data_IF_664650246111
#
_entry.id   IF_664650246111
#
_cell.length_a   1.000
_cell.length_b   1.000
_cell.length_c   1.000
_cell.angle_alpha   90.00
_cell.angle_beta   90.00
_cell.angle_gamma   90.00
#
_symmetry.space_group_name_H-M   'P 1'
#
loop_
_entity.id
_entity.type
_entity.pdbx_description
1 polymer ?
#
# COMPACT_ATOMS: atom_id res chain seq x y z
N UNK A 1 -3.07 5.40 -34.63
CA UNK A 1 -2.39 4.49 -33.83
C UNK A 1 -2.46 4.69 -32.86
N UNK A 2 -3.99 4.68 -31.71
CA UNK A 2 -3.57 4.89 -30.34
C UNK A 2 -2.63 3.74 -29.56
N UNK A 3 -1.86 3.05 -29.33
CA UNK A 3 -1.49 2.20 -28.24
C UNK A 3 -2.49 2.84 -26.84
N UNK A 4 -3.37 1.78 -26.79
CA UNK A 4 -3.87 1.40 -25.36
C UNK A 4 -2.66 1.11 -23.87
N UNK A 5 -2.61 2.59 -23.28
CA UNK A 5 -1.91 2.36 -22.11
C UNK A 5 -2.43 1.33 -21.31
N UNK A 6 -1.77 0.41 -21.24
CA UNK A 6 -2.31 -1.12 -19.83
C UNK A 6 -2.17 -0.12 -18.62
N UNK A 7 -3.37 0.27 -17.68
CA UNK A 7 -3.84 0.46 -16.40
C UNK A 7 -2.75 -0.32 -15.24
N UNK A 8 -1.51 0.27 -14.38
CA UNK A 8 -1.09 -0.48 -13.73
C UNK A 8 -1.87 -0.84 -13.08
N UNK A 9 -2.13 -2.38 -12.46
CA UNK A 9 -2.26 -3.38 -11.68
C UNK A 9 -1.89 -2.32 -10.58
N UNK A 10 -2.69 -1.85 -9.97
CA UNK A 10 -2.45 -1.09 -8.35
C UNK A 10 -3.27 -2.61 -6.99
N UNK A 11 -1.97 -2.40 -6.59
CA UNK A 11 -2.94 -3.16 -5.27
C UNK A 11 -2.86 -2.57 -4.29
N UNK A 12 -4.65 -2.18 -4.22
CA UNK A 12 -5.69 -1.49 -3.36
C UNK A 12 -5.58 -2.63 -2.10
N UNK A 13 -4.15 -2.01 -1.52
CA UNK A 13 -3.99 -2.68 0.06
C UNK A 13 -5.33 -1.85 0.80
N UNK A 14 -6.24 -2.41 1.29
CA UNK A 14 -6.85 -1.96 2.56
C UNK A 14 -7.02 -2.30 3.26
N UNK A 15 -6.07 -1.87 4.22
CA UNK A 15 -5.62 -2.05 5.72
C UNK A 15 -6.72 -2.06 6.70
N UNK A 16 -7.78 -2.74 6.64
CA UNK A 16 -8.84 -2.63 7.59
C UNK A 16 -8.66 -3.72 9.04
N UNK A 17 -7.83 -3.28 9.98
CA UNK A 17 -7.30 -3.52 10.85
C UNK A 17 -8.53 -3.24 12.22
N UNK A 18 -9.32 -4.41 11.83
CA UNK A 18 -10.79 -4.51 12.86
C UNK A 18 -10.27 -4.66 14.44
N UNK A 19 -10.56 -3.95 15.08
CA UNK A 19 -10.01 -3.63 16.68
C UNK A 19 -11.83 -3.97 17.00
N UNK A 20 -11.79 -5.61 17.17
CA UNK A 20 -13.14 -5.80 18.50
C UNK A 20 -13.26 -5.40 19.74
N UNK A 21 -13.61 -4.08 19.84
CA UNK A 21 -14.20 -4.40 21.39
C UNK A 21 -15.07 -5.55 21.98
N UNK A 22 -15.37 -6.17 22.87
CA UNK A 22 -16.10 -7.31 22.65
C UNK A 22 -16.57 -5.83 24.30
N UNK A 23 -17.80 -6.01 24.42
CA UNK A 23 -18.74 -5.41 25.51
C UNK A 23 -19.89 -6.67 25.83
N UNK A 24 -18.87 -6.69 26.82
CA UNK A 24 -20.24 -8.21 27.61
C UNK A 24 -21.29 -7.43 27.44
N UNK A 25 -22.58 -8.86 27.54
CA UNK A 25 -23.59 -8.39 27.79
C UNK A 25 -24.51 -9.93 28.37
N UNK A 26 -25.35 -9.91 29.57
CA UNK A 26 -25.66 -11.01 30.93
C UNK A 26 -26.43 -11.77 29.88
N UNK A 27 -25.94 -13.32 30.16
CA UNK A 27 -26.96 -14.08 30.54
C UNK A 27 -28.24 -14.21 30.03
N UNK A 28 -29.33 -15.09 29.52
CA UNK A 28 -30.75 -15.89 29.59
C UNK A 28 -30.87 -17.13 29.30
N UNK A 29 -31.36 -17.39 30.00
CA UNK A 29 -31.37 -19.37 30.15
C UNK A 29 -32.52 -19.51 29.41
N UNK A 30 -32.35 -20.51 28.18
CA UNK A 30 -33.78 -21.05 27.79
C UNK A 30 -33.29 -22.60 27.24
N UNK A 31 -33.73 -23.81 27.67
CA UNK A 31 -34.07 -25.41 27.19
C UNK A 31 -33.55 -25.97 26.48
N UNK A 32 -33.58 -26.96 27.00
CA UNK A 32 -32.59 -28.22 26.65
C UNK A 32 -33.32 -28.86 25.27
N UNK A 33 -32.82 -28.87 23.99
CA UNK A 33 -33.12 -30.18 22.93
C UNK A 33 -32.02 -30.00 21.95
N UNK A 34 -31.21 -30.89 22.20
CA UNK A 34 -29.90 -31.11 21.03
C UNK A 34 -30.06 -31.28 19.41
N UNK A 35 -29.70 -30.41 18.55
CA UNK A 35 -30.24 -30.72 17.00
C UNK A 35 -28.83 -31.65 16.64
N UNK A 36 -29.56 -32.52 16.04
CA UNK A 36 -29.35 -33.60 15.07
C UNK A 36 -27.54 -33.10 14.48
N UNK A 37 -26.50 -34.02 14.80
CA UNK A 37 -25.13 -34.30 14.60
C UNK A 37 -25.00 -33.24 12.89
N UNK A 38 -24.29 -32.35 13.02
CA UNK A 38 -23.95 -31.59 12.44
C UNK A 38 -22.61 -32.56 11.76
N UNK A 39 -22.79 -33.05 10.62
CA UNK A 39 -21.99 -33.97 10.10
C UNK A 39 -20.55 -32.99 9.70
N UNK A 40 -19.50 -33.54 10.71
CA UNK A 40 -18.17 -32.66 10.37
C UNK A 40 -17.93 -32.22 8.94
N UNK A 41 -18.38 -30.95 8.80
CA UNK A 41 -17.54 -30.69 7.03
C UNK A 41 -15.88 -30.41 7.58
N UNK A 42 -15.37 -31.71 7.39
CA UNK A 42 -13.77 -31.74 7.17
C UNK A 42 -13.66 -30.08 6.75
N UNK A 43 -13.00 -29.24 7.24
CA UNK A 43 -11.96 -28.07 6.26
C UNK A 43 -11.46 -29.05 5.04
N UNK A 44 -11.22 -29.62 3.75
CA UNK A 44 -10.40 -30.12 3.32
C UNK A 44 -9.66 -29.83 3.35
N UNK A 45 -8.62 -29.55 4.10
CA UNK A 45 -7.04 -29.03 3.92
C UNK A 45 -6.60 -29.11 2.94
N UNK A 46 -6.42 -27.88 2.08
CA UNK A 46 -5.65 -27.81 0.45
C UNK A 46 -4.02 -29.16 0.71
N UNK A 47 -4.22 -29.20 -0.43
CA UNK A 47 -3.30 -30.09 -0.70
C UNK A 47 -1.64 -29.68 -0.43
N UNK A 48 -0.77 -30.01 0.47
CA UNK A 48 0.46 -29.59 0.71
C UNK A 48 1.20 -29.48 -0.89
N UNK A 49 1.78 -27.96 -0.76
CA UNK A 49 2.05 -27.57 -2.23
C UNK A 49 3.42 -28.53 -2.55
N UNK A 50 3.77 -29.57 -1.66
CA UNK A 50 4.96 -30.03 -2.27
C UNK A 50 4.22 -31.40 -2.95
N UNK A 51 3.08 -31.57 -2.64
CA UNK A 51 2.11 -32.36 -3.65
C UNK A 51 1.20 -32.00 -4.59
N UNK A 52 1.97 -30.62 -4.92
CA UNK A 52 0.61 -29.89 -6.16
C UNK A 52 2.13 -29.87 -7.65
N UNK A 53 1.37 -30.29 -8.24
CA UNK A 53 2.06 -30.85 -10.00
C UNK A 53 2.48 -29.17 -10.28
N UNK A 54 1.15 -28.16 -10.32
CA UNK A 54 1.38 -26.62 -10.60
C UNK A 54 2.22 -25.74 -9.22
N UNK A 55 2.46 -26.22 -7.89
CA UNK A 55 3.31 -25.18 -7.63
C UNK A 55 4.68 -25.99 -8.06
N UNK A 56 5.08 -26.70 -8.00
CA UNK A 56 6.63 -27.97 -8.41
C UNK A 56 6.66 -27.63 -9.61
N UNK A 57 5.59 -27.74 -11.03
CA UNK A 57 6.49 -27.03 -11.85
C UNK A 57 6.27 -25.20 -12.11
N UNK A 58 5.95 -24.53 -11.18
CA UNK A 58 6.27 -23.08 -11.35
C UNK A 58 7.60 -23.07 -10.31
N UNK A 59 7.97 -24.12 -9.27
CA UNK A 59 9.42 -24.21 -8.72
C UNK A 59 10.42 -24.05 -9.70
N UNK A 60 10.39 -25.36 -10.26
CA UNK A 60 11.16 -25.69 -11.42
C UNK A 60 11.81 -24.59 -12.45
N UNK A 61 10.18 -23.92 -13.09
CA UNK A 61 10.37 -23.06 -13.77
C UNK A 61 11.05 -21.42 -13.18
N UNK A 62 11.04 -21.57 -12.05
CA UNK A 62 11.93 -20.65 -11.50
C UNK A 62 13.04 -20.58 -11.15
N UNK A 63 13.44 -21.64 -10.56
CA UNK A 63 14.68 -22.14 -10.90
C UNK A 63 15.83 -21.98 -11.89
N UNK A 64 15.42 -22.33 -13.15
CA UNK A 64 15.73 -22.19 -14.12
C UNK A 64 15.93 -20.25 -14.64
N UNK A 65 14.85 -19.54 -14.67
CA UNK A 65 14.82 -18.51 -15.21
C UNK A 65 15.42 -17.60 -13.48
N UNK A 66 15.51 -17.90 -12.54
CA UNK A 66 16.77 -16.90 -11.80
C UNK A 66 17.67 -17.19 -11.42
N UNK A 67 18.46 -18.80 -12.05
CA UNK A 67 19.41 -19.03 -11.70
C UNK A 67 19.54 -19.48 -9.33
N UNK A 68 18.82 -20.41 -9.26
CA UNK A 68 18.64 -20.71 -8.22
C UNK A 68 18.48 -21.74 -8.06
N UNK A 69 19.38 -22.50 -6.78
CA UNK A 69 19.02 -23.98 -6.73
C UNK A 69 17.57 -24.50 -6.84
N UNK A 70 17.72 -25.53 -7.73
CA UNK A 70 16.16 -26.32 -7.93
C UNK A 70 15.73 -27.14 -6.52
N UNK A 71 16.24 -27.93 -6.07
CA UNK A 71 16.38 -28.72 -4.84
C UNK A 71 15.50 -27.94 -3.75
N UNK A 72 16.56 -26.23 -3.17
CA UNK A 72 15.59 -24.96 -2.31
C UNK A 72 14.84 -24.69 -2.46
N UNK A 73 14.59 -24.16 -4.16
CA UNK A 73 13.46 -23.97 -4.20
C UNK A 73 12.15 -24.40 -4.35
N UNK A 74 11.83 -25.90 -4.66
CA UNK A 74 11.10 -27.11 -4.43
C UNK A 74 10.93 -27.29 -2.70
N UNK A 75 12.18 -27.92 -2.24
CA UNK A 75 12.11 -27.64 -0.70
C UNK A 75 11.30 -26.38 0.13
N UNK A 76 11.69 -25.27 -0.32
CA UNK A 76 11.11 -24.26 0.56
C UNK A 76 9.70 -23.76 -0.01
N UNK A 77 9.35 -23.78 -0.82
CA UNK A 77 7.54 -23.74 -2.12
C UNK A 77 6.66 -24.71 -1.00
N UNK A 78 7.82 -25.86 -0.77
CA UNK A 78 6.70 -26.95 -0.65
C UNK A 78 5.87 -27.41 1.00
N UNK A 79 7.34 -26.36 1.67
CA UNK A 79 6.75 -25.79 2.93
C UNK A 79 6.26 -24.97 3.36
N UNK A 80 5.86 -24.72 2.71
CA UNK A 80 4.97 -22.87 2.28
C UNK A 80 3.09 -23.32 3.03
N UNK A 81 2.51 -22.82 3.96
CA UNK A 81 1.10 -23.42 4.16
C UNK A 81 0.04 -22.43 3.32
N UNK A 82 -0.99 -22.93 3.47
CA UNK A 82 -2.16 -22.53 2.90
C UNK A 82 -3.18 -21.72 3.99
N UNK A 83 -3.10 -20.47 3.87
CA UNK A 83 -3.74 -19.21 5.00
C UNK A 83 -5.15 -19.52 4.31
N UNK A 84 -6.29 -20.00 4.85
CA UNK A 84 -7.91 -20.45 4.43
C UNK A 84 -8.54 -18.89 5.03
N UNK A 85 -7.92 -17.64 5.31
CA UNK A 85 -8.57 -16.00 5.74
C UNK A 85 -7.95 -15.33 5.02
N UNK A 86 -6.49 -15.59 4.07
CA UNK A 86 -5.88 -14.60 3.00
C UNK A 86 -6.87 -14.22 1.53
N UNK A 87 -7.53 -15.49 1.11
CA UNK A 87 -8.50 -15.69 0.34
C UNK A 87 -9.33 -14.89 0.58
N UNK A 88 -10.49 -15.00 1.55
CA UNK A 88 -11.34 -13.65 2.10
C UNK A 88 -11.11 -12.41 2.09
N UNK A 89 -9.94 -12.03 2.89
CA UNK A 89 -9.16 -10.81 2.97
C UNK A 89 -8.89 -9.81 1.53
N UNK A 90 -8.66 -10.22 0.28
CA UNK A 90 -8.48 -10.01 -0.87
C UNK A 90 -9.74 -10.18 -1.67
N UNK A 91 -10.92 -10.66 -1.31
CA UNK A 91 -11.74 -10.11 -1.95
C UNK A 91 -12.75 -8.57 -2.01
N UNK A 92 -13.14 -7.84 -2.47
CA UNK A 92 -14.10 -6.80 -2.62
C UNK A 92 -14.82 -6.46 -1.70
N UNK A 93 -15.04 -5.86 -1.10
CA UNK A 93 -16.46 -5.75 -0.11
C UNK A 93 -17.92 -5.94 -0.79
N UNK A 94 -18.46 -7.14 -0.66
CA UNK A 94 -20.22 -7.44 -0.94
C UNK A 94 -21.06 -6.08 -1.67
N UNK A 95 -21.10 -5.08 -0.65
CA UNK A 95 -21.68 -3.65 -0.58
C UNK A 95 -20.48 -3.16 -0.60
N UNK A 96 -20.82 -1.86 -1.44
CA UNK A 96 -20.03 -0.57 -1.38
C UNK A 96 -19.91 0.56 -0.51
N UNK A 97 -19.44 0.45 0.36
CA UNK A 97 -19.53 1.67 1.50
C UNK A 97 -19.23 2.73 0.49
N UNK A 98 -20.23 3.64 0.79
CA UNK A 98 -19.78 4.90 0.24
C UNK A 98 -18.50 5.62 0.63
N UNK A 99 -17.25 6.05 -0.41
CA UNK A 99 -16.60 6.81 0.39
C UNK A 99 -16.83 8.44 0.87
N UNK A 100 -15.59 8.00 2.12
CA UNK A 100 -16.26 9.42 2.72
C UNK A 100 -14.67 9.62 3.43
N UNK A 101 -14.38 10.78 3.08
CA UNK A 101 -12.37 11.51 3.33
C UNK A 101 -12.68 11.68 4.47
N UNK A 102 -13.24 12.14 5.08
CA UNK A 102 -13.59 12.47 6.97
C UNK A 102 -13.56 10.98 7.37
N UNK A 103 -13.63 10.17 7.33
CA UNK A 103 -14.02 8.72 8.12
C UNK A 103 -12.57 8.17 7.42
N UNK A 104 -12.63 8.13 6.49
CA UNK A 104 -11.21 7.25 5.76
C UNK A 104 -9.65 8.29 6.85
N UNK A 105 -9.50 9.74 6.25
CA UNK A 105 -8.88 10.56 7.08
C UNK A 105 -7.83 10.08 8.64
N UNK A 106 -9.82 10.27 9.45
CA UNK A 106 -9.93 9.84 10.69
C UNK A 106 -9.10 8.61 11.35
N UNK A 107 -9.13 7.86 10.53
CA UNK A 107 -7.77 7.06 10.41
C UNK A 107 -6.86 6.59 10.52
N UNK A 108 -6.06 7.65 10.04
CA UNK A 108 -4.90 7.54 9.95
C UNK A 108 -4.53 9.23 10.55
N UNK A 109 -5.07 10.30 10.34
CA UNK A 109 -4.65 11.69 11.00
C UNK A 109 -5.01 11.45 12.59
N UNK A 110 -4.67 10.79 13.49
CA UNK A 110 -5.38 10.56 15.03
C UNK A 110 -4.10 10.95 15.72
N UNK A 111 -4.58 11.07 17.11
CA UNK A 111 -3.30 11.43 18.26
C UNK A 111 -2.32 10.15 18.49
N UNK A 112 -2.76 9.33 18.59
CA UNK A 112 -1.53 7.72 18.37
C UNK A 112 -0.79 7.89 17.58
N UNK A 113 -0.88 8.17 16.69
CA UNK A 113 -0.05 7.91 15.20
C UNK A 113 0.44 9.10 14.95
N UNK A 114 0.03 10.53 15.34
CA UNK A 114 0.53 11.75 15.23
C UNK A 114 1.87 11.56 16.59
N UNK A 115 1.38 11.29 17.30
CA UNK A 115 2.78 11.14 18.30
C UNK A 115 3.48 10.14 18.42
N UNK A 116 3.22 9.07 17.62
CA UNK A 116 4.15 8.08 17.38
C UNK A 116 4.92 8.67 15.99
N UNK A 117 4.27 9.37 15.45
CA UNK A 117 5.55 10.13 14.53
C UNK A 117 6.44 10.92 14.79
N UNK A 118 6.01 12.15 15.59
CA UNK A 118 7.15 12.69 16.43
C UNK A 118 8.39 12.06 16.99
N UNK A 119 8.14 10.97 17.68
CA UNK A 119 9.05 10.01 18.44
C UNK A 119 10.03 9.69 17.19
N UNK A 120 9.38 8.98 16.26
CA UNK A 120 9.76 8.01 15.45
C UNK A 120 10.92 9.32 14.39
N UNK A 121 10.13 10.84 14.38
CA UNK A 121 11.11 12.19 13.43
C UNK A 121 12.14 12.03 14.49
N UNK A 122 11.98 12.16 15.99
CA UNK A 122 13.07 12.77 16.66
C UNK A 122 14.14 11.42 16.29
N UNK A 123 13.79 10.33 16.78
CA UNK A 123 14.87 9.28 16.47
C UNK A 123 15.86 9.26 15.80
N UNK A 124 15.03 9.89 14.14
CA UNK A 124 15.31 9.18 13.13
C UNK A 124 16.02 10.55 12.36
N UNK A 125 16.14 11.67 12.86
CA UNK A 125 16.02 13.10 12.38
C UNK A 125 17.04 13.53 11.35
N UNK A 126 18.18 12.34 11.92
CA UNK A 126 19.85 12.68 10.92
C UNK A 126 19.12 12.02 9.26
N UNK A 127 18.60 10.55 9.42
CA UNK A 127 18.51 9.54 8.60
C UNK A 127 17.33 10.18 7.61
N UNK A 128 16.11 11.14 8.42
CA UNK A 128 15.23 11.91 7.73
C UNK A 128 16.21 13.14 6.88
N UNK A 129 16.92 13.71 7.57
CA UNK A 129 17.41 15.19 6.68
C UNK A 129 18.34 14.45 5.42
N UNK A 130 19.02 13.70 5.61
CA UNK A 130 20.02 13.06 4.58
C UNK A 130 19.20 12.19 3.43
N UNK A 131 18.05 11.48 3.26
CA UNK A 131 17.18 11.55 2.76
C UNK A 131 16.30 12.72 1.78
N UNK A 132 16.05 13.63 2.09
CA UNK A 132 15.66 14.86 2.06
C UNK A 132 16.73 15.40 0.77
N UNK A 133 18.29 15.82 1.58
CA UNK A 133 18.87 16.30 0.80
C UNK A 133 19.61 15.00 -0.40
N UNK A 134 19.66 13.90 -0.43
CA UNK A 134 20.04 12.97 -1.43
C UNK A 134 18.63 12.96 -2.17
N UNK A 135 17.43 12.51 -1.90
CA UNK A 135 16.51 12.11 -2.98
C UNK A 135 15.74 13.49 -3.14
N UNK A 136 15.36 14.84 -2.57
CA UNK A 136 14.76 16.00 -2.52
C UNK A 136 13.15 15.30 -2.32
N UNK A 137 12.73 14.49 -1.36
CA UNK A 137 11.84 14.00 -1.01
C UNK A 137 11.38 14.56 0.32
N UNK A 138 10.63 15.33 1.14
CA UNK A 138 10.38 16.39 2.08
C UNK A 138 10.34 15.09 3.20
N UNK A 139 10.66 15.09 4.27
CA UNK A 139 11.18 14.00 5.33
C UNK A 139 9.51 14.21 5.63
N UNK A 140 8.59 15.03 6.09
CA UNK A 140 7.46 15.02 6.31
C UNK A 140 5.96 13.69 5.03
N UNK A 141 6.50 14.11 3.67
CA UNK A 141 5.91 12.83 3.12
C UNK A 141 6.88 11.00 3.71
N UNK A 142 7.98 11.16 3.95
CA UNK A 142 8.60 9.42 3.92
C UNK A 142 7.34 9.33 5.16
N UNK A 143 7.51 10.45 6.44
CA UNK A 143 7.31 9.96 7.80
C UNK A 143 5.61 9.91 7.26
N UNK A 144 4.88 10.02 6.94
CA UNK A 144 3.50 10.56 6.01
C UNK A 144 3.53 8.78 5.57
N UNK A 145 4.02 7.93 4.60
CA UNK A 145 4.36 6.85 4.46
C UNK A 145 4.54 6.00 5.49
N UNK A 146 5.37 5.56 6.30
CA UNK A 146 6.13 4.94 7.25
C UNK A 146 4.71 5.30 8.70
N UNK A 147 4.44 6.39 8.63
CA UNK A 147 2.91 5.98 9.54
C UNK A 147 1.52 5.47 8.85
N UNK A 148 1.47 5.75 8.08
CA UNK A 148 0.33 5.21 7.36
C UNK A 148 0.61 3.51 7.54
N UNK A 149 1.54 3.09 6.56
CA UNK A 149 1.77 1.64 6.18
C UNK A 149 1.82 1.09 7.76
N UNK A 150 2.72 1.53 8.93
CA UNK A 150 2.67 0.59 9.43
C UNK A 150 2.94 0.91 11.07
N UNK A 151 2.50 2.45 11.64
CA UNK A 151 2.72 3.17 12.71
C UNK A 151 3.89 3.42 13.05
N UNK A 152 4.81 3.28 12.39
CA UNK A 152 6.37 3.17 12.56
C UNK A 152 6.92 2.54 12.67
N UNK A 153 6.56 0.91 12.12
CA UNK A 153 7.12 -0.20 12.87
C UNK A 153 5.69 -0.89 13.49
N UNK A 154 5.08 -0.23 14.30
CA UNK A 154 4.33 -1.20 15.45
C UNK A 154 3.18 -1.81 14.47
N UNK A 155 3.15 -1.78 13.06
CA UNK A 155 1.95 -2.91 13.02
C UNK A 155 2.22 -3.34 11.24
N UNK A 156 3.28 -4.25 11.52
CA UNK A 156 4.26 -4.38 10.15
C UNK A 156 3.84 -6.01 9.21
N UNK A 157 2.35 -6.43 10.10
CA UNK A 157 1.82 -7.76 9.65
C UNK A 157 2.34 -9.09 10.10
N UNK A 158 1.00 -9.49 10.63
CA UNK A 158 1.95 -11.41 11.16
C UNK A 158 1.90 -12.50 10.15
N UNK A 159 1.49 -12.40 9.23
CA UNK A 159 1.32 -13.23 8.25
C UNK A 159 2.74 -14.03 8.01
N UNK A 160 3.24 -15.24 7.86
CA UNK A 160 4.48 -15.84 7.08
C UNK A 160 4.68 -15.19 5.78
N UNK A 161 5.20 -14.37 4.98
CA UNK A 161 5.06 -13.87 4.23
C UNK A 161 5.02 -14.49 2.70
N UNK A 162 6.15 -15.81 2.86
CA UNK A 162 5.91 -17.08 1.39
C UNK A 162 4.54 -17.78 1.84
N UNK A 163 3.99 -18.09 2.86
CA UNK A 163 2.63 -18.71 2.78
C UNK A 163 1.49 -17.55 2.63
N UNK A 164 1.65 -16.57 2.59
CA UNK A 164 0.94 -15.51 2.12
C UNK A 164 0.78 -15.30 0.48
N UNK A 165 1.77 -15.35 -0.15
CA UNK A 165 2.30 -15.21 -1.22
C UNK A 165 2.12 -16.66 -1.79
N UNK A 166 2.65 -17.54 -1.26
CA UNK A 166 1.80 -18.66 -1.96
C UNK A 166 0.52 -19.07 -2.34
N UNK A 167 -0.36 -18.53 -0.85
CA UNK A 167 -1.72 -18.66 -0.73
C UNK A 167 -2.66 -18.23 -2.12
N UNK A 168 -2.17 -16.58 -2.60
CA UNK A 168 -2.11 -16.10 -3.26
C UNK A 168 -1.87 -16.58 -4.39
N UNK A 169 -0.77 -17.07 -4.79
CA UNK A 169 -0.43 -17.57 -6.18
C UNK A 169 -0.89 -18.46 -6.88
N UNK A 170 -1.69 -19.50 -5.90
CA UNK A 170 -1.94 -20.51 -6.59
C UNK A 170 -3.32 -21.00 -6.06
N UNK A 171 -3.88 -20.04 -4.73
CA UNK A 171 -5.68 -20.30 -4.26
C UNK A 171 -6.03 -19.25 -4.54
N UNK A 172 -5.71 -18.55 -5.33
CA UNK A 172 -6.75 -17.03 -5.38
C UNK A 172 -8.05 -17.34 -5.53
N UNK A 173 -9.12 -16.38 -4.99
CA UNK A 173 -10.13 -16.88 -5.06
C UNK A 173 -10.42 -16.56 -6.34
N UNK A 174 -12.06 -17.67 -7.09
CA UNK A 174 -12.15 -17.42 -8.47
C UNK A 174 -13.67 -16.21 -8.58
N UNK A 175 -14.09 -16.13 -7.30
CA UNK A 175 -15.00 -15.21 -7.22
C UNK A 175 -14.32 -13.53 -7.37
N UNK A 176 -13.34 -13.02 -7.43
CA UNK A 176 -12.85 -11.74 -7.40
C UNK A 176 -12.68 -11.37 -9.20
N UNK A 177 -13.26 -10.16 -9.50
CA UNK A 177 -13.43 -10.41 -10.83
C UNK A 177 -12.28 -10.06 -11.79
N UNK A 178 -10.80 -9.87 -10.79
CA UNK A 178 -9.72 -10.17 -11.63
C UNK A 178 -8.61 -11.19 -11.20
N UNK A 179 -9.83 -12.53 -10.91
CA UNK A 179 -8.92 -13.63 -10.30
C UNK A 179 -7.36 -13.64 -10.92
N UNK A 180 -7.59 -14.80 -12.26
CA UNK A 180 -6.65 -14.83 -12.91
C UNK A 180 -5.13 -13.85 -13.03
N UNK A 181 -5.72 -12.48 -13.31
CA UNK A 181 -4.19 -11.27 -13.51
C UNK A 181 -3.80 -11.06 -12.18
N UNK A 182 -4.48 -11.16 -10.87
CA UNK A 182 -4.16 -11.47 -9.55
C UNK A 182 -3.58 -12.10 -9.00
N UNK A 183 -3.90 -13.88 -9.33
CA UNK A 183 -3.00 -14.73 -8.95
C UNK A 183 -1.45 -15.12 -9.94
N UNK A 184 -1.88 -14.29 -11.34
CA UNK A 184 -0.34 -13.88 -12.09
C UNK A 184 0.76 -13.28 -11.44
N UNK A 185 0.36 -11.73 -10.84
CA UNK A 185 0.59 -10.93 -10.02
C UNK A 185 1.34 -11.69 -8.60
N UNK A 186 0.48 -12.67 -7.81
CA UNK A 186 1.10 -12.71 -6.59
C UNK A 186 2.55 -14.16 -6.79
N UNK A 187 2.35 -14.70 -8.06
CA UNK A 187 3.11 -15.54 -8.65
C UNK A 187 4.56 -14.79 -8.89
N UNK A 188 4.75 -13.69 -9.66
CA UNK A 188 5.59 -13.02 -9.79
C UNK A 188 6.21 -12.40 -8.53
N UNK A 189 5.81 -12.01 -7.36
CA UNK A 189 6.02 -11.66 -6.31
C UNK A 189 6.85 -12.95 -5.72
N UNK A 190 5.93 -13.86 -5.16
CA UNK A 190 6.61 -15.32 -4.93
C UNK A 190 7.88 -15.43 -5.24
N UNK A 191 8.05 -15.29 -6.78
CA UNK A 191 9.19 -15.10 -7.89
C UNK A 191 10.04 -14.55 -6.88
N UNK A 192 9.79 -12.95 -7.17
CA UNK A 192 10.67 -12.24 -6.35
C UNK A 192 11.49 -12.58 -4.69
N UNK A 193 10.41 -12.64 -4.04
CA UNK A 193 10.84 -13.02 -2.86
C UNK A 193 11.79 -14.37 -2.85
N UNK A 194 11.22 -15.53 -3.30
CA UNK A 194 12.05 -16.62 -3.11
C UNK A 194 13.79 -16.32 -3.58
N UNK A 195 13.70 -15.79 -4.89
CA UNK A 195 15.06 -14.55 -5.13
C UNK A 195 16.03 -13.98 -4.20
N UNK A 196 15.19 -13.51 -3.64
CA UNK A 196 15.70 -11.90 -2.39
C UNK A 196 16.09 -12.75 -1.27
N UNK A 197 15.31 -14.14 -0.78
CA UNK A 197 15.78 -14.60 0.27
C UNK A 197 17.11 -15.42 -0.26
N UNK A 198 16.81 -16.19 -0.92
CA UNK A 198 17.88 -17.05 -1.30
C UNK A 198 19.32 -16.09 -1.62
N UNK A 199 19.46 -15.27 -2.57
CA UNK A 199 20.70 -14.46 -2.91
C UNK A 199 21.08 -13.67 -1.65
N UNK A 200 19.99 -13.10 -0.20
CA UNK A 200 20.38 -12.74 0.58
C UNK A 200 20.90 -13.65 1.78
N UNK A 201 20.37 -15.33 1.55
CA UNK A 201 21.11 -15.55 3.05
C UNK A 201 20.34 -16.34 3.65
N UNK A 202 19.14 -15.32 3.86
CA UNK A 202 17.74 -15.28 4.98
C UNK A 202 17.21 -16.23 4.73
N UNK A 203 16.59 -16.70 5.86
CA UNK A 203 15.37 -18.10 6.42
C UNK A 203 14.23 -17.30 5.37
N UNK A 204 13.62 -18.24 4.66
CA UNK A 204 12.41 -17.52 3.87
C UNK A 204 11.38 -17.69 4.61
N UNK A 205 11.66 -18.39 5.88
CA UNK A 205 10.45 -18.72 6.44
C UNK A 205 10.35 -17.40 7.90
N UNK A 206 11.01 -17.03 8.24
CA UNK A 206 11.38 -16.09 9.27
C UNK A 206 10.33 -14.52 8.93
N UNK A 207 10.43 -13.47 7.30
CA UNK A 207 9.90 -12.82 6.97
C UNK A 207 8.32 -12.85 7.52
N UNK A 208 7.85 -11.90 8.21
CA UNK A 208 6.33 -11.72 8.64
C UNK A 208 6.01 -10.54 7.92
N UNK A 209 4.67 -10.48 7.35
CA UNK A 209 4.82 -8.95 6.98
C UNK A 209 2.91 -9.15 6.64
N UNK A 210 2.29 -8.50 5.72
CA UNK A 210 0.52 -8.42 5.27
C UNK A 210 0.19 -9.38 4.69
N UNK A 211 -1.45 -9.80 5.14
CA UNK A 211 -2.16 -11.16 4.08
C UNK A 211 -1.81 -10.89 2.74
N UNK A 212 -1.17 -10.00 2.01
CA UNK A 212 -0.79 -9.75 0.81
C UNK A 212 0.88 -9.86 0.47
N UNK A 213 1.81 -10.09 1.33
CA UNK A 213 2.81 -10.21 1.11
C UNK A 213 3.93 -9.22 1.05
N UNK A 214 3.25 -7.58 1.60
CA UNK A 214 3.63 -6.27 1.91
C UNK A 214 4.79 -6.81 3.05
N UNK A 215 6.24 -6.05 3.08
CA UNK A 215 7.28 -6.86 4.54
C UNK A 215 7.54 -4.88 4.67
N UNK A 216 8.07 -5.01 5.74
CA UNK A 216 8.73 -3.82 6.57
C UNK A 216 8.02 -2.71 7.06
N UNK A 217 9.14 -1.60 7.69
CA UNK A 217 8.05 -0.35 7.95
C UNK A 217 7.63 -0.10 6.83
N UNK A 218 7.70 0.17 5.43
CA UNK A 218 7.24 0.79 4.22
C UNK A 218 6.29 -0.27 3.85
N UNK A 219 6.11 -0.98 4.14
CA UNK A 219 4.67 -1.97 3.51
C UNK A 219 5.38 -2.60 1.96
N UNK A 220 6.22 -2.52 1.23
CA UNK A 220 7.32 -3.19 -0.05
C UNK A 220 6.90 -4.19 -0.15
N UNK A 221 6.17 -4.24 -1.43
CA UNK A 221 6.15 -5.93 -2.04
C UNK A 221 7.43 -6.41 -2.64
N UNK A 222 7.76 -7.70 -2.66
CA UNK A 222 8.53 -8.36 -2.56
C UNK A 222 9.50 -7.49 -4.14
N UNK A 223 8.60 -7.33 -4.61
CA UNK A 223 9.26 -6.56 -6.68
C UNK A 223 9.96 -5.64 -6.48
N UNK A 224 9.24 -4.29 -5.10
CA UNK A 224 9.66 -3.35 -4.59
C UNK A 224 10.93 -2.86 -4.14
N UNK A 225 10.53 -3.78 -3.17
CA UNK A 225 12.11 -4.25 -2.41
C UNK A 225 13.23 -4.39 -3.24
N UNK A 226 13.09 -5.76 -4.51
CA UNK A 226 14.04 -5.65 -5.21
C UNK A 226 14.47 -4.79 -6.15
N UNK A 227 13.61 -3.60 -6.28
CA UNK A 227 13.87 -2.38 -7.24
C UNK A 227 14.59 -1.32 -6.65
N UNK A 228 13.61 -1.04 -5.74
CA UNK A 228 13.72 0.19 -5.08
C UNK A 228 14.52 0.65 -3.42
N UNK A 229 14.64 -0.91 -2.64
CA UNK A 229 15.08 -0.57 -1.52
C UNK A 229 16.94 -0.55 -1.58
N UNK A 230 17.30 0.28 -0.65
CA UNK A 230 19.12 0.99 -0.61
C UNK A 230 19.03 0.16 1.26
N UNK A 231 19.90 0.73 0.97
CA UNK A 231 21.26 0.59 2.25
C UNK A 231 21.16 1.88 2.82
N UNK A 232 20.51 1.98 3.37
CA UNK A 232 20.31 3.64 3.91
C UNK A 232 21.28 4.25 4.94
N UNK A 233 21.78 3.25 5.76
CA UNK A 233 22.92 3.37 6.65
C UNK A 233 24.53 2.70 6.51
N UNK A 234 24.60 2.60 5.27
CA UNK A 234 25.75 2.11 4.66
C UNK A 234 26.75 0.62 5.00
N UNK A 235 25.68 -0.35 6.01
CA UNK A 235 26.61 -1.42 6.54
C UNK A 235 26.44 -2.25 5.75
N UNK A 236 26.29 -2.27 4.37
CA UNK A 236 26.25 -3.52 3.07
C UNK A 236 25.18 -4.32 2.96
N UNK A 237 24.16 -4.33 3.64
CA UNK A 237 23.00 -4.69 4.04
C UNK A 237 21.69 -3.64 4.01
N UNK A 238 19.94 -4.56 3.29
CA UNK A 238 19.38 -3.92 3.73
C UNK A 238 18.15 -4.61 4.11
N UNK A 239 17.39 -4.01 5.51
CA UNK A 239 16.81 -4.67 6.46
C UNK A 239 15.62 -3.41 6.45
N UNK A 240 15.02 -3.72 5.74
CA UNK A 240 13.52 -2.72 6.09
C UNK A 240 12.39 -3.21 6.87
N UNK A 241 12.69 -4.11 7.60
CA UNK A 241 12.69 -4.37 9.36
C UNK A 241 13.05 -4.18 10.33
N UNK A 242 14.00 -3.95 10.43
CA UNK A 242 15.10 -3.59 11.74
C UNK A 242 15.77 -1.87 11.52
N UNK A 243 16.29 -1.90 10.56
CA UNK A 243 16.67 -0.71 9.92
C UNK A 243 15.83 0.22 9.68
N UNK A 244 15.36 1.42 10.21
CA UNK A 244 14.75 2.77 10.05
C UNK A 244 15.09 3.62 8.92
N UNK A 245 16.81 3.49 9.26
CA UNK A 245 17.59 4.35 7.83
C UNK A 245 17.53 3.77 6.54
N UNK A 246 17.43 2.47 6.53
CA UNK A 246 17.29 1.84 4.90
C UNK A 246 15.85 1.95 4.61
N UNK A 247 14.84 1.99 5.80
CA UNK A 247 13.37 2.05 5.31
C UNK A 247 13.15 3.54 5.08
N UNK A 248 13.39 4.77 5.40
CA UNK A 248 13.56 5.83 4.75
C UNK A 248 14.15 6.25 3.75
N UNK A 249 15.48 5.65 3.48
CA UNK A 249 16.19 6.04 2.03
C UNK A 249 15.43 4.93 1.18
N UNK A 250 14.87 4.01 1.43
CA UNK A 250 14.17 3.06 0.33
C UNK A 250 12.88 4.09 -0.39
N UNK A 251 12.12 4.14 0.95
CA UNK A 251 10.94 4.91 0.65
C UNK A 251 11.03 6.63 -0.23
N UNK A 252 12.35 7.04 0.60
CA UNK A 252 12.48 8.19 -0.91
C UNK A 252 12.97 7.78 -2.43
N UNK A 253 13.84 6.63 -2.49
CA UNK A 253 14.13 5.96 -3.35
C UNK A 253 12.82 5.57 -4.54
N UNK A 254 12.08 4.94 -3.88
CA UNK A 254 10.52 4.89 -4.60
C UNK A 254 10.26 5.84 -5.33
N UNK A 255 10.29 7.01 -4.46
CA UNK A 255 9.55 8.55 -5.57
C UNK A 255 10.83 8.71 -6.26
N UNK A 256 11.79 8.58 -6.13
CA UNK A 256 12.46 9.05 -7.57
C UNK A 256 12.10 8.18 -8.53
N UNK A 257 11.63 7.13 -8.41
CA UNK A 257 11.74 6.21 -9.48
C UNK A 257 10.63 6.59 -9.75
N UNK A 258 9.64 6.98 -9.05
CA UNK A 258 8.11 7.40 -9.67
C UNK A 258 7.99 8.91 -10.16
N UNK A 259 8.97 9.28 -10.59
CA UNK A 259 9.11 10.70 -10.83
C UNK A 259 8.88 11.72 -10.39
N UNK A 260 9.00 11.51 -8.98
CA UNK A 260 8.93 13.03 -7.34
C UNK A 260 10.26 13.94 -8.32
N UNK A 261 9.25 14.93 -8.24
CA UNK A 261 10.43 16.00 -8.72
C UNK A 261 10.55 17.35 -7.31
N UNK A 262 11.76 17.64 -6.76
CA UNK A 262 12.03 18.24 -5.81
C UNK A 262 11.41 20.09 -5.61
N UNK A 263 10.98 20.34 -4.69
CA UNK A 263 10.04 21.31 -4.51
C UNK A 263 8.87 21.49 -4.86
N UNK A 264 8.49 20.91 -6.16
CA UNK A 264 7.40 21.29 -5.96
C UNK A 264 5.74 20.20 -5.43
N UNK A 265 5.34 21.28 -5.13
CA UNK A 265 3.85 20.95 -3.91
C UNK A 265 2.93 19.64 -4.59
N UNK A 266 2.62 18.92 -3.86
CA UNK A 266 2.19 17.71 -4.05
C UNK A 266 0.33 18.44 -4.54
N UNK A 267 -0.27 18.97 -4.13
CA UNK A 267 -1.25 19.79 -4.65
C UNK A 267 -1.54 21.30 -5.02
N UNK A 268 -2.49 21.58 -5.10
CA UNK A 268 -3.25 23.34 -4.53
C UNK A 268 -4.27 23.07 -4.47
N UNK A 269 -5.16 23.81 -3.71
CA UNK A 269 -6.38 24.62 -3.40
C UNK A 269 -7.10 24.50 -4.72
N UNK A 270 -8.21 24.15 -5.10
CA UNK A 270 -9.02 24.75 -6.18
C UNK A 270 -10.48 25.53 -5.48
N UNK A 271 -11.49 26.40 -6.35
CA UNK A 271 -12.58 26.77 -6.27
C UNK A 271 -13.25 26.59 -7.72
N UNK A 272 -14.05 26.78 -7.98
CA UNK A 272 -14.78 26.60 -9.06
C UNK A 272 -15.70 27.58 -9.55
N UNK A 273 -15.94 28.03 -10.78
CA UNK A 273 -16.89 29.12 -11.40
C UNK A 273 -18.40 28.71 -10.76
N UNK A 274 -18.88 30.17 -10.79
CA UNK A 274 -20.31 30.08 -9.91
C UNK A 274 -21.01 29.44 -11.21
N UNK A 275 -20.67 29.99 -12.33
CA UNK A 275 -21.20 29.75 -13.54
C UNK A 275 -21.55 27.85 -14.10
N UNK A 276 -20.54 27.33 -13.33
CA UNK A 276 -20.33 25.86 -13.22
C UNK A 276 -18.98 25.32 -14.10
N UNK A 277 -18.93 24.13 -13.64
CA UNK A 277 -17.76 23.85 -14.10
C UNK A 277 -17.93 22.31 -14.90
N UNK A 278 -17.19 22.12 -16.33
CA UNK A 278 -17.23 20.73 -16.62
C UNK A 278 -16.83 19.43 -15.75
N UNK A 279 -17.28 18.94 -15.01
CA UNK A 279 -16.89 18.05 -13.87
C UNK A 279 -16.92 16.74 -14.99
N UNK A 280 -17.51 16.47 -15.99
CA UNK A 280 -17.14 15.27 -16.72
C UNK A 280 -15.88 15.50 -17.67
N UNK A 281 -15.64 16.15 -18.24
CA UNK A 281 -14.50 16.69 -18.82
C UNK A 281 -13.29 16.34 -17.21
N UNK A 282 -13.39 17.09 -16.21
CA UNK A 282 -12.50 17.24 -15.43
C UNK A 282 -12.16 16.20 -14.34
N UNK A 283 -12.88 14.97 -14.18
CA UNK A 283 -12.87 14.17 -13.74
C UNK A 283 -12.27 12.86 -14.42
N UNK A 284 -12.62 13.03 -15.83
CA UNK A 284 -12.35 11.80 -16.41
C UNK A 284 -11.13 11.18 -16.21
N UNK A 285 -10.02 11.83 -16.18
CA UNK A 285 -8.56 11.01 -16.04
C UNK A 285 -8.86 10.50 -14.66
N UNK A 286 -9.19 10.68 -13.89
CA UNK A 286 -9.04 10.28 -12.13
C UNK A 286 -7.73 11.10 -11.82
N UNK A 287 -7.00 10.36 -10.89
CA UNK A 287 -5.81 10.85 -10.65
C UNK A 287 -4.68 10.80 -11.45
N UNK A 288 -4.50 11.16 -12.42
CA UNK A 288 -3.94 11.46 -13.68
C UNK A 288 -3.71 12.57 -14.10
N UNK A 289 -2.50 13.27 -13.76
CA UNK A 289 -1.94 14.40 -14.07
C UNK A 289 -2.20 15.07 -15.75
N UNK A 290 -2.96 16.09 -16.15
CA UNK A 290 -3.32 15.55 -17.72
C UNK A 290 -3.70 17.28 -17.44
N UNK A 291 -4.42 18.07 -17.36
CA UNK A 291 -4.68 19.63 -17.39
C UNK A 291 -3.47 20.71 -17.17
N UNK A 292 -3.24 21.68 -17.93
CA UNK A 292 -2.66 22.79 -17.45
C UNK A 292 -3.46 23.07 -16.55
N UNK A 293 -3.50 24.64 -15.28
CA UNK A 293 -4.03 25.40 -14.81
C UNK A 293 -4.77 26.35 -15.76
N UNK A 294 -4.39 26.41 -16.95
CA UNK A 294 -4.94 27.67 -17.82
C UNK A 294 -6.31 26.77 -18.50
N UNK A 295 -6.55 25.49 -18.56
CA UNK A 295 -7.16 24.71 -19.32
C UNK A 295 -8.56 24.05 -18.26
N UNK A 296 -7.85 24.00 -17.15
CA UNK A 296 -8.55 23.75 -16.19
C UNK A 296 -9.61 24.86 -15.86
N UNK A 297 -9.02 26.13 -15.66
CA UNK A 297 -9.83 27.33 -15.41
C UNK A 297 -10.89 27.48 -16.79
N UNK A 298 -10.25 27.28 -17.81
CA UNK A 298 -11.15 27.40 -19.14
C UNK A 298 -12.78 26.25 -18.82
N UNK A 299 -12.58 25.25 -17.96
CA UNK A 299 -13.54 24.29 -17.80
C UNK A 299 -13.94 24.78 -16.31
N UNK A 300 -13.92 26.03 -15.40
CA UNK A 300 -14.45 26.40 -14.53
C UNK A 300 -13.60 25.82 -13.25
N UNK A 301 -12.66 25.15 -13.16
CA UNK A 301 -11.75 24.80 -11.78
C UNK A 301 -10.96 26.04 -11.59
N UNK A 302 -10.70 26.64 -10.97
CA UNK A 302 -9.48 27.84 -11.04
C UNK A 302 -8.60 27.60 -10.32
N UNK A 303 -7.77 26.74 -10.23
CA UNK A 303 -6.66 26.14 -9.52
C UNK A 303 -5.74 27.73 -8.23
N UNK A 304 -5.84 27.95 -7.39
CA UNK A 304 -5.31 28.88 -6.42
C UNK A 304 -4.33 29.27 -5.97
N UNK A 305 -3.85 30.47 -5.73
CA UNK A 305 -2.41 30.86 -4.81
C UNK A 305 -1.17 30.78 -6.46
N UNK A 306 -0.26 29.66 -6.13
CA UNK A 306 1.07 29.80 -7.00
C UNK A 306 0.60 28.40 -7.79
N UNK A 307 -0.34 28.31 -7.88
CA UNK A 307 -0.40 26.65 -8.69
C UNK A 307 -1.60 27.37 -9.72
N UNK A 308 -1.59 28.35 -9.93
CA UNK A 308 -2.68 29.32 -11.12
C UNK A 308 -1.43 29.50 -11.98
N UNK A 309 0.35 29.68 -11.28
CA UNK A 309 1.35 29.52 -12.53
C UNK A 309 2.18 28.09 -12.80
N UNK A 310 1.46 27.22 -12.38
CA UNK A 310 1.84 25.97 -12.57
C UNK A 310 1.94 25.71 -13.84
N UNK A 311 3.27 25.05 -14.32
CA UNK A 311 3.86 24.77 -15.56
C UNK A 311 3.48 23.89 -16.16
N UNK A 312 3.59 22.39 -14.88
CA UNK A 312 3.25 20.86 -15.38
C UNK A 312 2.13 20.70 -15.42
N UNK A 313 1.41 19.80 -15.51
CA UNK A 313 -0.03 19.09 -15.79
C UNK A 313 -0.67 18.65 -14.18
N UNK A 314 -2.09 18.66 -14.26
CA UNK A 314 -2.44 18.67 -12.31
C UNK A 314 -3.67 17.76 -13.33
N UNK A 315 -4.03 17.03 -12.12
CA UNK A 315 -5.30 16.24 -11.93
C UNK A 315 -6.54 16.62 -11.38
N UNK A 316 -7.69 17.36 -11.49
CA UNK A 316 -8.97 17.74 -10.61
C UNK A 316 -9.17 16.36 -9.93
N UNK A 317 -8.95 16.20 -8.65
CA UNK A 317 -8.93 15.41 -7.31
C UNK A 317 -10.05 15.49 -7.07
N UNK A 318 -11.51 14.41 -6.71
CA UNK A 318 -12.36 14.06 -5.89
C UNK A 318 -12.23 13.24 -4.59
N UNK A 319 -12.34 13.64 -3.78
CA UNK A 319 -12.77 13.57 -2.44
C UNK A 319 -14.33 13.68 -1.85
N UNK A 320 -15.16 11.97 -2.21
CA UNK A 320 -16.20 12.57 -1.40
C UNK A 320 -16.38 12.08 -0.15
N UNK A 321 -17.33 12.97 0.67
CA UNK A 321 -17.29 12.71 2.14
C UNK A 321 -19.05 12.16 2.10
N UNK A 322 -19.10 10.92 1.76
CA UNK A 322 -20.13 10.44 1.94
C UNK A 322 -21.50 10.98 1.35
N UNK A 323 -22.56 11.67 2.40
CA UNK A 323 -23.80 12.05 1.56
C UNK A 323 -23.28 13.91 1.75
N UNK A 324 -22.40 14.44 2.10
CA UNK A 324 -22.16 15.73 2.26
C UNK A 324 -21.32 16.02 0.91
N UNK A 325 -21.16 17.72 0.75
CA UNK A 325 -20.52 17.75 -0.29
C UNK A 325 -18.97 17.22 -0.94
N UNK A 326 -18.39 16.78 -1.80
CA UNK A 326 -17.22 16.31 -1.83
C UNK A 326 -15.83 17.52 -1.94
N UNK A 327 -14.96 17.31 -1.66
CA UNK A 327 -13.73 18.28 -1.63
C UNK A 327 -12.96 17.86 -2.53
N UNK A 328 -12.56 19.26 -3.44
CA UNK A 328 -11.35 18.73 -4.90
C UNK A 328 -9.76 19.28 -4.66
N UNK A 329 -9.14 18.94 -4.94
CA UNK A 329 -7.71 19.26 -5.23
C UNK A 329 -7.15 19.49 -6.34
N UNK A 330 -6.35 20.56 -7.09
CA UNK A 330 -5.48 20.18 -8.14
C UNK A 330 -4.28 19.50 -7.58
N UNK A 331 -4.27 17.80 -8.18
CA UNK A 331 -2.45 17.37 -7.52
C UNK A 331 -1.98 17.46 -9.07
N UNK A 332 -0.74 17.23 -8.31
CA UNK A 332 0.80 17.30 -9.31
C UNK A 332 0.77 16.38 -9.97
N UNK A 333 2.07 15.79 -10.32
CA UNK A 333 2.92 14.69 -10.59
C UNK A 333 3.47 14.06 -9.18
N UNK A 334 3.67 15.05 -8.11
CA UNK A 334 4.39 14.55 -6.83
C UNK A 334 3.12 14.05 -5.97
N UNK A 335 2.05 14.39 -6.06
CA UNK A 335 0.69 14.33 -5.87
C UNK A 335 0.36 12.46 -6.51
N UNK A 336 0.87 12.70 -7.99
CA UNK A 336 0.29 11.20 -8.69
C UNK A 336 1.92 10.38 -8.41
N UNK A 337 2.58 10.22 -8.26
CA UNK A 337 3.85 9.45 -7.32
C UNK A 337 3.32 9.05 -6.25
N UNK A 338 2.77 9.57 -5.29
CA UNK A 338 2.25 8.92 -3.35
C UNK A 338 1.29 8.13 -4.19
N UNK A 339 0.44 8.45 -5.00
CA UNK A 339 -0.87 7.41 -5.79
C UNK A 339 0.00 5.81 -5.98
N UNK A 340 1.42 6.31 -6.50
CA UNK A 340 2.16 4.91 -6.81
C UNK A 340 2.78 3.95 -5.83
N UNK A 341 2.12 4.29 -4.47
CA UNK A 341 2.75 3.42 -3.65
C UNK A 341 1.49 2.78 -3.18
N UNK A 342 0.20 3.16 -3.85
CA UNK A 342 -1.15 2.48 -3.39
C UNK A 342 -2.03 3.60 -3.95
N UNK A 343 -2.65 3.13 -4.79
CA UNK A 343 -3.80 3.65 -5.97
C UNK A 343 -4.59 4.25 -5.43
N UNK A 344 -4.75 5.32 -5.08
CA UNK A 344 -6.01 5.89 -4.05
C UNK A 344 -5.56 7.51 -4.01
N UNK A 345 -6.41 8.31 -4.07
CA UNK A 345 -6.43 9.72 -3.72
C UNK A 345 -6.46 10.03 -2.20
N UNK A 346 -7.59 8.90 -1.64
CA UNK A 346 -7.56 9.11 -0.54
C UNK A 346 -6.46 8.88 0.63
N UNK A 347 -5.60 7.83 0.13
CA UNK A 347 -4.60 7.49 0.65
C UNK A 347 -3.21 8.02 0.30
N UNK A 348 -3.27 8.84 -0.72
CA UNK A 348 -2.08 10.26 -0.83
C UNK A 348 -2.54 11.50 -0.13
N UNK A 349 -3.71 12.07 -0.27
CA UNK A 349 -3.83 12.74 0.94
C UNK A 349 -3.79 12.33 2.30
N UNK A 350 -4.15 10.94 2.84
CA UNK A 350 -3.67 10.82 4.23
C UNK A 350 -2.10 10.86 4.71
N UNK A 351 -1.52 10.34 4.08
CA UNK A 351 -0.18 10.48 3.77
C UNK A 351 0.31 11.42 3.73
N UNK A 352 0.09 12.67 3.14
CA UNK A 352 0.05 14.09 3.06
C UNK A 352 0.24 15.07 4.38
N UNK A 353 -1.26 14.69 4.89
CA UNK A 353 -1.62 15.64 5.71
C UNK A 353 -1.08 14.96 7.05
N UNK A 354 -1.03 13.26 7.11
CA UNK A 354 -0.33 12.63 8.66
C UNK A 354 1.43 13.36 8.89
N UNK A 355 1.32 13.53 7.38
CA UNK A 355 2.65 13.97 7.76
C UNK A 355 3.05 15.54 8.13
N UNK A 356 2.45 16.13 7.62
CA UNK A 356 1.82 17.67 7.97
C UNK A 356 1.88 17.98 9.05
N UNK A 357 0.34 16.86 9.84
CA UNK A 357 0.55 17.03 11.27
C UNK A 357 1.34 16.74 12.30
N UNK A 358 1.99 15.14 12.14
CA UNK A 358 3.59 15.55 12.78
C UNK A 358 4.22 16.54 12.51
N UNK A 359 4.21 16.73 11.49
CA UNK A 359 5.57 18.02 11.33
C UNK A 359 5.27 18.93 12.03
N UNK A 360 4.05 19.67 12.29
CA UNK A 360 3.21 20.83 13.08
C UNK A 360 3.58 19.98 14.83
N UNK A 361 3.21 19.25 14.62
CA UNK A 361 3.07 19.35 16.26
C UNK A 361 4.71 18.55 17.01
N UNK A 362 5.77 18.27 15.83
CA UNK A 362 7.17 18.64 16.70
C UNK A 362 7.25 19.54 16.65
N UNK A 363 7.30 20.77 15.79
CA UNK A 363 7.69 22.07 15.99
C UNK A 363 7.03 22.75 17.09
N UNK A 364 5.79 22.26 17.14
CA UNK A 364 5.61 23.00 18.48
C UNK A 364 5.94 22.17 20.10
N UNK A 365 6.16 21.37 20.01
CA UNK A 365 6.68 20.53 21.15
C UNK A 365 8.27 20.96 21.15
N UNK A 366 9.31 21.94 20.61
CA UNK A 366 10.06 22.53 21.12
C UNK A 366 10.07 23.96 21.74
#
# INVERSE_FOLDING_TARGET
MMKAMLKPLSLALFLIAGSALSTGAMAQKASKNPPPSAASRTVQGSTPYAQRPDAMQFADDLAVRRDLDPEWVRATLGQARFLAQVPKLVLPPTQGTAKNWAAYKSRFVEPIRIRAGVRFWQKNSAALARAEREYGVPADIIVGIIGVETIYGQQMGNFRVIDALATLAFDFPDAHPRAQARSEFFRRELEQFLSLVQRNGTDPFAPRGSYAGAMGLGQFMPSSWARYAVDGNGDGQIDLFGSAEDAIASVANYFIAHNWTPGMPTHYAVSFDPAGADMDTLLAPDILPTFSAASMAAKGAIVQGTGAQHSGPLALVELQNGDGAPSYVAGTENFYAITRYNWSSYYALAVIELGQAVAQARAGAR
#
